data_IF_640702900209
#
_entry.id   IF_640702900209
#
_cell.length_a   1.000
_cell.length_b   1.000
_cell.length_c   1.000
_cell.angle_alpha   90.00
_cell.angle_beta   90.00
_cell.angle_gamma   90.00
#
_symmetry.space_group_name_H-M   'P 1'
#
loop_
_entity.id
_entity.type
_entity.pdbx_description
1 polymer ?
#
# COMPACT_ATOMS: atom_id res chain seq x y z
N UNK A 1 11.31 -4.83 -15.43
CA UNK A 1 10.70 -3.42 -15.31
C UNK A 1 9.25 -3.23 -16.69
N UNK A 2 9.62 -4.00 -17.87
CA UNK A 2 8.78 -3.63 -19.15
C UNK A 2 7.86 -4.42 -19.27
N UNK A 3 7.64 -5.57 -18.81
CA UNK A 3 6.98 -6.90 -18.60
C UNK A 3 5.73 -6.69 -17.82
N UNK A 4 6.43 -5.87 -16.18
CA UNK A 4 5.47 -5.55 -15.01
C UNK A 4 4.71 -4.30 -15.26
N UNK A 5 5.04 -3.07 -16.32
CA UNK A 5 4.21 -2.52 -16.80
C UNK A 5 3.30 -2.77 -17.75
N UNK A 6 4.06 -3.46 -18.66
CA UNK A 6 2.67 -3.85 -19.58
C UNK A 6 1.85 -5.03 -18.97
N UNK A 7 2.04 -5.63 -18.01
CA UNK A 7 0.78 -6.62 -17.68
C UNK A 7 -0.40 -5.34 -16.06
N UNK A 8 0.67 -4.67 -15.61
CA UNK A 8 0.01 -3.42 -15.36
C UNK A 8 -1.28 -2.60 -16.28
N UNK A 9 -0.56 -2.13 -17.20
CA UNK A 9 -1.73 -0.99 -18.30
C UNK A 9 -2.53 -2.14 -19.14
N UNK A 10 -2.38 -3.82 -19.30
CA UNK A 10 -3.38 -5.14 -19.44
C UNK A 10 -4.48 -4.43 -18.48
N UNK A 11 -3.88 -5.21 -17.04
CA UNK A 11 -5.01 -4.80 -16.38
C UNK A 11 -6.26 -3.86 -15.99
N UNK A 12 -5.22 -2.60 -16.04
CA UNK A 12 -5.78 -1.28 -15.75
C UNK A 12 -6.68 -0.89 -16.91
N UNK A 13 -6.21 -1.23 -18.15
CA UNK A 13 -7.31 -1.38 -19.15
C UNK A 13 -8.96 -2.30 -19.63
N UNK A 14 -8.31 -3.75 -18.91
CA UNK A 14 -9.32 -4.80 -19.00
C UNK A 14 -10.46 -4.62 -18.25
N UNK A 15 -9.93 -4.17 -17.23
CA UNK A 15 -10.78 -4.35 -15.77
C UNK A 15 -10.98 -3.28 -14.84
N UNK A 16 -11.65 -2.05 -15.96
CA UNK A 16 -11.75 -0.95 -15.47
C UNK A 16 -12.55 -1.36 -13.99
N UNK A 17 -13.37 -1.70 -13.86
CA UNK A 17 -14.17 -2.64 -13.00
C UNK A 17 -13.50 -2.65 -11.57
N UNK A 18 -12.78 -3.18 -11.37
CA UNK A 18 -11.69 -3.38 -10.47
C UNK A 18 -11.03 -2.06 -10.06
N UNK A 19 -10.72 -1.04 -11.15
CA UNK A 19 -10.39 0.22 -10.74
C UNK A 19 -11.08 1.12 -9.89
N UNK A 20 -12.62 0.94 -10.27
CA UNK A 20 -13.72 1.72 -9.59
C UNK A 20 -14.01 0.76 -8.03
N UNK A 21 -13.89 -0.22 -8.09
CA UNK A 21 -14.20 -1.30 -6.58
C UNK A 21 -13.18 -0.70 -5.95
N UNK A 22 -11.81 -0.60 -6.33
CA UNK A 22 -10.94 0.33 -5.42
C UNK A 22 -11.52 1.33 -5.42
N UNK A 23 -11.83 2.15 -5.82
CA UNK A 23 -11.54 3.99 -5.71
C UNK A 23 -12.75 3.87 -4.97
N UNK A 24 -13.91 3.38 -4.69
CA UNK A 24 -15.11 3.17 -4.18
C UNK A 24 -14.26 2.72 -2.47
N UNK A 25 -13.83 1.62 -2.39
CA UNK A 25 -13.53 1.19 -1.23
C UNK A 25 -12.64 1.85 -0.52
N UNK A 26 -11.59 2.59 -1.46
CA UNK A 26 -10.71 3.78 -0.95
C UNK A 26 -11.32 4.81 -0.10
N UNK A 27 -12.49 5.60 -0.86
CA UNK A 27 -13.28 6.54 -0.12
C UNK A 27 -14.00 5.82 1.08
N UNK A 28 -14.65 4.65 1.03
CA UNK A 28 -15.13 4.03 2.54
C UNK A 28 -14.24 4.20 3.63
N UNK A 29 -13.03 3.32 2.73
CA UNK A 29 -11.76 2.84 4.04
C UNK A 29 -10.87 3.95 5.25
N UNK A 30 -10.75 5.38 3.73
CA UNK A 30 -10.14 6.10 4.24
C UNK A 30 -9.96 6.76 5.85
N UNK A 31 -11.15 6.65 6.65
CA UNK A 31 -11.02 6.85 7.76
C UNK A 31 -10.16 5.60 8.83
N UNK A 32 -10.28 4.37 8.53
CA UNK A 32 -9.68 3.12 9.25
C UNK A 32 -8.07 3.47 9.18
N UNK A 33 -7.89 4.26 7.86
CA UNK A 33 -6.23 3.97 7.58
C UNK A 33 -5.34 5.15 8.54
N UNK A 34 -6.18 6.22 9.02
CA UNK A 34 -5.60 7.24 9.83
C UNK A 34 -5.71 6.72 11.03
N UNK A 35 -7.60 6.19 11.29
CA UNK A 35 -7.71 6.05 13.01
C UNK A 35 -6.67 4.56 12.91
N UNK A 36 -6.59 3.23 12.55
CA UNK A 36 -6.06 2.26 13.23
C UNK A 36 -4.40 2.22 13.26
N UNK A 37 -4.22 2.89 12.62
CA UNK A 37 -2.36 2.71 12.45
C UNK A 37 -1.81 3.78 13.25
N UNK A 38 -2.22 5.33 12.72
CA UNK A 38 -1.95 6.47 13.68
C UNK A 38 -2.15 5.89 15.42
N UNK A 39 -3.52 5.33 15.87
CA UNK A 39 -3.69 5.20 17.14
C UNK A 39 -3.59 4.48 17.69
N UNK A 40 -4.13 3.01 17.17
CA UNK A 40 -3.30 1.45 17.52
C UNK A 40 -1.88 1.40 17.95
N UNK A 41 -1.49 1.40 16.61
CA UNK A 41 -0.01 1.31 16.53
C UNK A 41 0.89 2.50 17.35
N UNK A 42 0.66 3.45 17.29
CA UNK A 42 1.49 4.23 17.77
C UNK A 42 1.26 4.25 19.58
N UNK A 43 0.42 3.85 20.08
CA UNK A 43 0.21 3.67 21.41
C UNK A 43 0.35 1.93 22.16
N UNK A 44 0.52 1.00 20.83
CA UNK A 44 0.95 -0.26 21.26
C UNK A 44 2.36 -0.21 21.05
N UNK A 45 3.39 0.39 20.15
CA UNK A 45 4.70 0.59 19.99
C UNK A 45 5.20 1.72 21.04
N UNK A 46 4.63 2.43 21.72
CA UNK A 46 4.83 3.65 22.58
C UNK A 46 4.72 2.58 23.92
N UNK A 47 4.27 1.59 24.23
CA UNK A 47 4.34 0.84 25.15
C UNK A 47 4.99 0.11 25.22
N UNK A 48 5.96 -0.36 24.23
CA UNK A 48 7.21 -1.04 23.66
C UNK A 48 8.45 -0.40 23.93
N UNK A 49 8.46 0.71 23.19
CA UNK A 49 9.78 1.50 22.71
C UNK A 49 9.31 2.94 22.94
N UNK A 50 10.30 3.50 23.57
CA UNK A 50 10.39 5.02 23.78
C UNK A 50 11.12 5.75 22.20
N UNK A 51 11.43 5.15 21.36
CA UNK A 51 12.01 5.53 20.31
C UNK A 51 11.40 6.23 19.56
N UNK A 52 11.35 7.12 19.28
CA UNK A 52 10.46 8.40 18.72
C UNK A 52 10.44 7.13 16.78
N UNK A 53 11.59 7.02 16.56
CA UNK A 53 11.63 7.15 15.30
C UNK A 53 11.48 5.94 14.74
N UNK A 54 11.15 4.52 15.66
CA UNK A 54 10.99 3.02 15.92
C UNK A 54 9.17 3.08 15.46
N UNK A 55 8.83 4.32 16.36
CA UNK A 55 7.45 4.67 16.16
C UNK A 55 6.43 5.03 15.13
N UNK A 56 7.55 6.22 14.60
CA UNK A 56 7.07 6.59 13.36
C UNK A 56 7.46 5.85 12.30
N UNK A 57 8.54 4.81 11.83
CA UNK A 57 8.42 3.79 11.07
C UNK A 57 7.41 2.60 11.09
N UNK A 58 6.84 2.10 12.40
CA UNK A 58 6.08 1.00 12.45
C UNK A 58 4.61 2.12 11.92
N UNK A 59 4.18 2.83 12.53
CA UNK A 59 3.25 3.75 11.65
C UNK A 59 3.26 4.41 10.22
N UNK A 60 4.16 4.17 9.26
CA UNK A 60 4.37 4.19 8.29
C UNK A 60 4.14 2.83 7.63
N UNK A 61 4.75 2.07 7.91
CA UNK A 61 4.40 0.48 6.93
C UNK A 61 3.16 -0.02 7.83
N UNK A 62 3.02 0.40 8.82
CA UNK A 62 1.20 -0.09 9.32
C UNK A 62 0.57 0.49 7.98
N UNK A 63 0.18 2.00 7.89
CA UNK A 63 -0.52 2.51 6.81
C UNK A 63 0.04 1.63 5.23
N UNK A 64 0.99 1.49 5.26
CA UNK A 64 1.36 1.02 3.66
C UNK A 64 1.22 -0.72 3.45
N UNK A 65 1.01 -1.41 4.26
CA UNK A 65 0.33 -2.47 4.49
C UNK A 65 -1.49 -2.37 4.37
N UNK A 66 -1.57 -1.82 5.09
CA UNK A 66 -3.20 -1.57 4.94
C UNK A 66 -3.30 -0.81 3.46
N UNK A 67 -3.06 0.01 2.94
CA UNK A 67 -2.87 0.60 1.81
C UNK A 67 -2.90 -0.58 0.40
N UNK A 68 -1.39 -1.47 0.86
CA UNK A 68 -1.27 -2.17 -0.44
C UNK A 68 -2.35 -3.41 -0.44
N UNK A 69 -2.99 -3.69 0.65
CA UNK A 69 -4.40 -4.86 0.71
C UNK A 69 -5.67 -3.96 -0.06
N UNK A 70 -5.94 -2.88 -0.62
CA UNK A 70 -7.09 -2.52 -1.30
C UNK A 70 -6.59 -2.83 -2.75
N UNK A 71 -5.42 -2.22 -3.44
CA UNK A 71 -4.83 -2.93 -4.70
C UNK A 71 -4.82 -4.38 -4.93
N UNK A 72 -5.21 -5.74 -3.77
CA UNK A 72 -5.08 -6.72 -4.12
C UNK A 72 -5.74 -7.20 -4.96
N UNK A 73 -6.98 -7.48 -4.99
CA UNK A 73 -7.67 -7.88 -6.46
C UNK A 73 -6.77 -7.35 -8.00
N UNK A 74 -6.32 -6.59 -7.68
CA UNK A 74 -5.57 -6.04 -8.97
C UNK A 74 -4.14 -6.57 -9.32
N UNK A 75 -2.88 -6.88 -8.09
CA UNK A 75 -1.92 -7.51 -7.53
C UNK A 75 -1.99 -8.26 -7.66
N UNK A 76 -3.23 -9.43 -7.66
CA UNK A 76 -3.61 -10.63 -7.79
C UNK A 76 -4.17 -11.09 -9.62
N UNK A 77 -4.26 -10.15 -10.12
CA UNK A 77 -4.35 -10.37 -11.30
C UNK A 77 -2.99 -10.05 -11.99
N UNK A 78 -2.48 -9.11 -11.62
CA UNK A 78 -1.30 -8.72 -12.35
C UNK A 78 -0.12 -9.94 -12.22
N UNK A 79 -0.27 -10.25 -10.64
CA UNK A 79 0.55 -11.62 -10.07
C UNK A 79 0.49 -12.41 -11.07
N UNK A 80 -0.51 -13.08 -11.15
CA UNK A 80 -1.53 -13.98 -12.25
C UNK A 80 -0.81 -14.12 -13.61
N UNK A 81 -1.18 -12.69 -14.45
CA UNK A 81 -0.47 -12.68 -15.91
C UNK A 81 1.23 -13.26 -15.82
N UNK A 82 1.56 -12.70 -14.88
CA UNK A 82 3.57 -12.25 -14.64
C UNK A 82 3.81 -14.03 -14.22
N UNK A 83 3.12 -14.43 -13.38
CA UNK A 83 3.51 -15.87 -13.00
C UNK A 83 3.16 -16.96 -14.25
N UNK A 84 2.25 -16.95 -15.16
CA UNK A 84 2.47 -17.36 -16.19
C UNK A 84 3.20 -17.36 -17.54
N UNK A 85 3.42 -15.76 -17.66
CA UNK A 85 4.38 -15.40 -18.69
C UNK A 85 6.05 -15.36 -18.22
N UNK A 86 6.16 -15.93 -17.00
CA UNK A 86 7.49 -15.90 -16.63
C UNK A 86 7.63 -17.20 -15.95
N UNK A 87 6.75 -18.47 -16.03
CA UNK A 87 7.27 -19.49 -15.55
C UNK A 87 7.61 -18.92 -14.09
N UNK A 88 6.99 -18.54 -13.16
CA UNK A 88 7.60 -18.45 -11.45
C UNK A 88 6.21 -19.03 -11.17
N UNK A 89 6.56 -19.20 -9.49
CA UNK A 89 5.27 -19.42 -8.82
C UNK A 89 4.86 -18.44 -8.41
N UNK A 90 3.01 -18.41 -8.56
CA UNK A 90 2.41 -16.67 -8.29
C UNK A 90 2.46 -16.55 -6.81
N UNK A 91 2.59 -17.19 -5.95
CA UNK A 91 2.94 -16.55 -4.45
C UNK A 91 3.98 -15.92 -4.77
N UNK A 92 5.56 -16.04 -4.86
CA UNK A 92 6.15 -15.09 -5.17
C UNK A 92 6.12 -14.07 -5.99
N UNK A 93 5.47 -14.11 -6.88
CA UNK A 93 5.13 -12.79 -7.94
C UNK A 93 4.33 -11.85 -7.00
N UNK A 94 3.21 -12.60 -6.39
CA UNK A 94 2.32 -11.67 -5.78
C UNK A 94 2.68 -10.83 -4.32
N UNK A 95 4.04 -11.70 -3.43
CA UNK A 95 4.84 -10.89 -2.41
C UNK A 95 5.69 -10.04 -2.91
N UNK A 96 6.33 -10.29 -4.08
CA UNK A 96 6.95 -9.11 -4.57
C UNK A 96 6.37 -7.84 -4.81
N UNK A 97 4.81 -8.15 -5.81
CA UNK A 97 4.32 -7.40 -5.85
C UNK A 97 3.83 -6.31 -4.58
N UNK A 98 3.49 -6.93 -3.83
CA UNK A 98 2.74 -6.76 -2.71
C UNK A 98 3.75 -5.79 -1.59
N UNK A 99 4.80 -6.07 -1.79
CA UNK A 99 6.31 -5.24 -0.80
C UNK A 99 6.38 -4.13 -1.90
N UNK A 100 6.51 -3.86 -2.71
CA UNK A 100 6.72 -2.65 -3.55
C UNK A 100 5.69 -1.45 -2.96
N UNK A 101 4.51 -2.36 -3.51
CA UNK A 101 3.35 -1.01 -3.01
C UNK A 101 3.37 -1.04 -1.61
N UNK A 102 3.53 -1.82 -0.69
CA UNK A 102 3.94 -1.26 0.84
C UNK A 102 4.81 -0.22 0.74
N UNK A 103 5.80 -0.54 0.30
CA UNK A 103 7.15 0.69 0.53
C UNK A 103 6.47 1.80 -0.32
N UNK A 104 6.07 1.86 -1.38
CA UNK A 104 5.50 3.16 -2.36
C UNK A 104 4.08 3.76 -1.43
N UNK A 105 3.22 2.94 -0.79
CA UNK A 105 2.18 3.47 -0.12
C UNK A 105 2.76 4.03 1.71
N UNK A 106 4.13 3.49 1.84
CA UNK A 106 4.97 4.27 2.99
C UNK A 106 5.11 5.33 2.88
N UNK A 107 6.14 5.57 1.60
CA UNK A 107 6.81 6.52 1.11
C UNK A 107 5.61 7.81 0.66
N UNK A 108 5.01 7.38 0.11
CA UNK A 108 3.66 8.78 -0.22
C UNK A 108 2.87 9.09 1.20
N UNK A 109 2.92 8.49 2.28
CA UNK A 109 2.09 8.93 3.04
C UNK A 109 3.17 9.62 3.75
N UNK A 110 4.24 9.30 4.02
CA UNK A 110 5.20 10.34 4.83
C UNK A 110 5.53 11.29 3.88
N UNK A 111 5.27 11.30 3.00
CA UNK A 111 5.77 12.96 1.95
C UNK A 111 4.22 13.16 2.69
N UNK A 112 3.25 13.28 2.72
CA UNK A 112 1.67 13.82 3.03
C UNK A 112 1.96 14.22 4.88
N UNK A 113 2.52 13.72 5.32
CA UNK A 113 2.75 13.80 6.99
C UNK A 113 3.55 15.04 6.38
N UNK A 114 4.76 15.26 5.85
CA UNK A 114 5.54 16.50 5.87
C UNK A 114 4.82 17.44 4.96
N UNK A 115 3.87 17.41 4.20
CA UNK A 115 3.04 18.32 3.52
C UNK A 115 2.23 19.01 4.77
N UNK A 116 1.40 17.69 5.37
CA UNK A 116 0.32 18.81 6.37
C UNK A 116 1.39 18.86 7.27
N UNK A 117 2.43 18.67 7.72
CA UNK A 117 3.49 19.47 9.13
C UNK A 117 3.51 21.17 8.47
N UNK A 118 4.13 21.16 7.12
CA UNK A 118 4.59 22.24 7.04
C UNK A 118 2.97 23.39 6.19
N UNK A 119 2.30 23.17 5.96
CA UNK A 119 1.03 23.80 5.87
C UNK A 119 0.80 24.30 7.42
N UNK A 120 0.64 23.71 8.51
CA UNK A 120 -0.34 24.28 9.66
C UNK A 120 0.96 24.81 10.55
N UNK A 121 2.11 24.81 10.24
CA UNK A 121 3.07 25.84 10.44
C UNK A 121 3.40 26.79 9.63
N UNK A 122 2.49 27.19 8.90
CA UNK A 122 2.73 28.61 8.03
C UNK A 122 1.24 29.29 8.46
#
# INVERSE_FOLDING_TARGET
MRYYFQSYKQVLKKDIMLVLIALVLLFFTFGYWLVIPVFYVSLTISNITNSIIINYLCILFSVGFLFSLYFLPINLKVARNIAVSKKHSFLSCFLMIEVVWIVVAAILFGIAIIIFLHLNYI
#
